data_IF_046123390422
#
_entry.id   IF_046123390422
#
_cell.length_a   1.000
_cell.length_b   1.000
_cell.length_c   1.000
_cell.angle_alpha   90.00
_cell.angle_beta   90.00
_cell.angle_gamma   90.00
#
_symmetry.space_group_name_H-M   'P 1'
#
loop_
_entity.id
_entity.type
_entity.pdbx_description
1 polymer ?
#
# COMPACT_ATOMS: atom_id res chain seq x y z
N UNK A 1 -21.67 14.83 -18.44
CA UNK A 1 -20.30 14.02 -18.56
C UNK A 1 -20.48 13.28 -17.50
N UNK A 2 -20.21 12.05 -17.83
CA UNK A 2 -20.19 10.74 -17.37
C UNK A 2 -18.71 10.21 -17.04
N UNK A 3 -18.37 9.76 -15.90
CA UNK A 3 -16.87 9.09 -15.62
C UNK A 3 -17.28 7.84 -15.30
N UNK A 4 -16.87 6.58 -15.79
CA UNK A 4 -16.93 5.16 -15.75
C UNK A 4 -15.32 4.60 -15.30
N UNK A 5 -15.67 4.39 -13.68
CA UNK A 5 -14.16 3.56 -13.82
C UNK A 5 -14.05 2.15 -12.90
N UNK A 6 -13.50 1.63 -13.81
CA UNK A 6 -13.62 0.25 -13.86
C UNK A 6 -12.20 -0.26 -12.32
N UNK A 7 -14.02 -0.57 -11.38
CA UNK A 7 -13.29 -0.78 -9.99
C UNK A 7 -12.71 -2.34 -10.04
N UNK A 8 -12.60 -3.17 -10.86
CA UNK A 8 -12.01 -4.82 -10.80
C UNK A 8 -10.46 -4.54 -9.85
N UNK A 9 -9.49 -2.76 -10.16
CA UNK A 9 -8.46 -2.52 -8.88
C UNK A 9 -8.67 -1.86 -8.43
N UNK A 10 -8.49 -1.96 -7.14
CA UNK A 10 -8.46 -0.72 -5.79
C UNK A 10 -7.35 -1.18 -5.39
N UNK A 11 -6.76 0.44 -5.46
CA UNK A 11 -5.56 0.97 -5.63
C UNK A 11 -5.93 1.71 -4.32
N UNK A 12 -4.55 1.72 -3.20
CA UNK A 12 -4.79 1.75 -1.88
C UNK A 12 -3.14 2.54 -1.87
N UNK A 13 -3.50 3.83 -0.86
CA UNK A 13 -2.15 4.32 -0.96
C UNK A 13 -2.10 4.32 0.63
N UNK A 14 -0.80 4.01 1.09
CA UNK A 14 -0.64 4.32 3.22
C UNK A 14 0.50 5.03 3.02
N UNK A 15 1.20 5.69 4.13
CA UNK A 15 2.07 6.30 4.97
C UNK A 15 2.75 5.56 5.90
N UNK A 16 4.09 5.45 5.62
CA UNK A 16 4.99 4.63 6.72
C UNK A 16 5.79 5.69 7.35
N UNK A 17 6.23 5.90 8.48
CA UNK A 17 7.37 6.34 9.49
C UNK A 17 8.56 6.04 8.53
N UNK A 18 9.64 6.63 8.47
CA UNK A 18 11.07 6.80 8.04
C UNK A 18 11.75 5.64 8.79
N UNK A 19 11.64 5.56 10.08
CA UNK A 19 12.66 4.46 11.02
C UNK A 19 11.40 3.26 10.60
N UNK A 20 10.41 3.05 10.51
CA UNK A 20 9.74 2.00 10.05
C UNK A 20 9.84 1.36 8.97
N UNK A 21 9.99 2.09 7.38
CA UNK A 21 10.60 1.69 6.34
C UNK A 21 11.90 1.26 6.61
N UNK A 22 12.79 1.22 7.31
CA UNK A 22 14.51 0.91 7.56
C UNK A 22 14.34 -0.34 7.77
N UNK A 23 13.48 -0.73 9.19
CA UNK A 23 13.23 -1.43 9.98
C UNK A 23 12.74 -2.62 8.81
N UNK A 24 12.03 -2.10 8.12
CA UNK A 24 10.97 -3.36 7.25
C UNK A 24 11.95 -3.45 6.04
N UNK A 25 12.72 -2.97 5.62
CA UNK A 25 13.70 -3.41 4.56
C UNK A 25 14.92 -3.79 5.13
N UNK A 26 15.12 -4.08 6.22
CA UNK A 26 16.81 -4.39 6.83
C UNK A 26 16.37 -6.36 6.60
N UNK A 27 15.12 -6.78 6.37
CA UNK A 27 15.60 -8.42 6.19
C UNK A 27 15.19 -8.55 4.66
N UNK A 28 15.37 -7.49 3.62
CA UNK A 28 15.40 -7.57 2.33
C UNK A 28 14.19 -7.43 2.04
N UNK A 29 14.54 -6.70 0.69
CA UNK A 29 12.43 -6.38 -0.03
C UNK A 29 11.75 -7.46 -0.72
N UNK A 30 12.49 -8.78 -0.81
CA UNK A 30 11.74 -9.70 -1.14
C UNK A 30 11.13 -10.18 0.08
N UNK A 31 11.11 -10.10 1.43
CA UNK A 31 10.23 -10.70 2.35
C UNK A 31 9.10 -9.58 2.90
N UNK A 32 9.03 -8.55 2.20
CA UNK A 32 7.93 -7.60 2.56
C UNK A 32 6.69 -8.47 2.04
N UNK A 33 5.71 -8.74 3.06
CA UNK A 33 4.66 -9.14 2.64
C UNK A 33 3.64 -7.75 3.12
N UNK A 34 2.66 -7.61 2.14
CA UNK A 34 1.49 -6.91 1.81
C UNK A 34 0.23 -7.52 2.12
N UNK A 35 -0.54 -7.62 3.18
CA UNK A 35 -2.01 -8.07 3.63
C UNK A 35 -3.09 -6.44 3.55
N UNK A 36 -3.96 -6.51 3.06
CA UNK A 36 -4.78 -5.07 3.23
C UNK A 36 -6.49 -6.30 3.89
N UNK A 37 -6.67 -5.12 4.81
CA UNK A 37 -7.93 -5.46 5.24
C UNK A 37 -8.86 -4.43 5.45
N UNK A 38 -10.09 -4.22 5.20
CA UNK A 38 -11.11 -3.56 4.62
C UNK A 38 -12.06 -3.55 6.21
N UNK A 39 -12.72 -2.26 6.68
CA UNK A 39 -13.37 -2.49 8.03
C UNK A 39 -14.83 -3.08 7.49
N UNK A 40 -15.10 -2.47 6.06
CA UNK A 40 -16.55 -3.00 5.70
C UNK A 40 -16.55 -4.61 5.39
N UNK A 41 -15.40 -4.93 5.10
CA UNK A 41 -15.16 -6.63 5.31
C UNK A 41 -14.27 -7.29 6.01
N UNK A 42 -15.04 -7.37 7.17
CA UNK A 42 -14.28 -7.98 8.47
C UNK A 42 -13.99 -9.19 8.25
N UNK A 43 -12.50 -9.93 8.18
CA UNK A 43 -12.00 -11.48 8.56
C UNK A 43 -11.76 -11.61 7.12
N UNK A 44 -11.83 -10.50 6.11
CA UNK A 44 -10.86 -11.24 4.86
C UNK A 44 -9.69 -10.45 4.92
N UNK A 45 -8.97 -10.90 4.33
CA UNK A 45 -7.59 -10.39 3.92
C UNK A 45 -7.21 -10.60 2.38
N UNK A 46 -7.10 -9.64 1.78
CA UNK A 46 -6.48 -9.49 0.74
C UNK A 46 -5.36 -9.31 0.22
N UNK A 47 -4.19 -10.18 -0.45
CA UNK A 47 -2.99 -10.03 -0.74
C UNK A 47 -2.98 -8.64 -1.80
N UNK A 48 -1.82 -7.83 -1.28
CA UNK A 48 -1.80 -6.49 -2.00
C UNK A 48 -0.51 -6.66 -2.89
N UNK A 49 -0.04 -6.04 -3.96
CA UNK A 49 0.77 -5.96 -4.94
C UNK A 49 1.35 -4.87 -4.95
N UNK A 50 2.51 -4.57 -4.90
CA UNK A 50 3.40 -2.99 -4.82
C UNK A 50 3.43 -2.75 -5.97
N UNK A 51 2.48 -1.56 -6.80
CA UNK A 51 2.52 -0.61 -7.76
C UNK A 51 3.57 0.00 -7.50
N UNK A 52 3.77 1.22 -6.28
CA UNK A 52 4.41 1.91 -6.19
C UNK A 52 5.69 2.51 -4.76
N UNK A 53 6.28 2.59 -4.63
CA UNK A 53 6.70 2.90 -3.51
C UNK A 53 7.43 3.98 -3.14
N UNK A 54 7.54 5.59 -2.69
CA UNK A 54 8.11 6.53 -3.05
C UNK A 54 9.54 6.63 -2.49
N UNK A 55 10.59 7.20 -3.20
CA UNK A 55 12.27 7.06 -2.37
C UNK A 55 12.22 8.26 -2.00
N UNK A 56 11.57 9.10 -1.96
CA UNK A 56 11.59 10.63 -0.76
C UNK A 56 10.81 10.05 0.07
N UNK A 57 11.04 10.91 1.26
CA UNK A 57 9.73 10.98 2.30
C UNK A 57 8.96 12.60 2.11
N UNK A 58 8.05 12.59 2.66
CA UNK A 58 7.31 13.79 2.55
C UNK A 58 7.71 14.50 3.41
N UNK A 59 8.78 15.76 3.51
CA UNK A 59 8.84 16.98 4.25
C UNK A 59 8.15 17.51 5.16
N UNK A 60 6.81 17.62 5.16
CA UNK A 60 5.90 17.89 5.66
C UNK A 60 5.55 17.07 7.51
N UNK A 61 5.02 15.40 6.67
CA UNK A 61 4.98 14.48 7.69
C UNK A 61 6.13 13.33 7.93
N UNK A 62 7.30 13.67 7.26
CA UNK A 62 8.27 12.40 7.57
C UNK A 62 7.92 10.95 7.07
N UNK A 63 6.79 10.88 6.48
CA UNK A 63 6.45 9.64 6.53
C UNK A 63 6.61 9.32 4.55
N UNK A 64 6.99 8.30 4.06
CA UNK A 64 7.40 7.48 3.00
C UNK A 64 5.75 6.96 2.45
N UNK A 65 5.50 7.19 0.97
CA UNK A 65 4.53 6.34 0.80
C UNK A 65 4.37 5.77 -0.09
N UNK A 66 3.56 4.50 0.20
CA UNK A 66 3.33 3.52 -1.13
C UNK A 66 2.54 3.57 -1.54
N UNK A 67 2.05 2.63 -2.55
CA UNK A 67 1.17 2.53 -2.99
C UNK A 67 0.84 0.98 -3.78
N UNK A 68 -0.38 0.10 -3.36
CA UNK A 68 -0.70 -0.95 -3.12
C UNK A 68 -1.72 -1.24 -3.98
N UNK A 69 -2.18 -2.13 -5.06
CA UNK A 69 -2.93 -2.64 -5.32
C UNK A 69 -3.76 -3.84 -4.84
N UNK A 70 -4.91 -3.75 -4.96
CA UNK A 70 -5.73 -5.45 -4.31
C UNK A 70 -6.58 -5.74 -5.65
N UNK A 71 -6.31 -6.85 -6.28
CA UNK A 71 -7.29 -7.24 -7.19
C UNK A 71 -8.75 -7.27 -6.51
N UNK A 72 -10.05 -7.08 -6.97
CA UNK A 72 -11.26 -7.39 -6.56
C UNK A 72 -11.52 -8.86 -6.63
N UNK A 73 -11.70 -9.99 -5.93
CA UNK A 73 -12.43 -11.43 -6.50
C UNK A 73 -13.09 -10.95 -7.23
#
# INVERSE_FOLDING_TARGET
IVLLQNLQVVHLTFDVPGPDVTALSANGQGNIRNEVTFDALPGRVFDAEIVEFSVQADSATQTYRGRVAVTSP
#
